data_IF_860062845482
#
_entry.id   IF_860062845482
#
_cell.length_a   1.000
_cell.length_b   1.000
_cell.length_c   1.000
_cell.angle_alpha   90.00
_cell.angle_beta   90.00
_cell.angle_gamma   90.00
#
_symmetry.space_group_name_H-M   'P 1'
#
loop_
_entity.id
_entity.type
_entity.pdbx_description
1 polymer ?
#
# COMPACT_ATOMS: atom_id res chain seq x y z
N UNK A 1 -37.04 2.60 -49.38
CA UNK A 1 -36.72 3.86 -48.17
C UNK A 1 -36.60 3.63 -46.99
N UNK A 2 -37.71 2.55 -46.31
CA UNK A 2 -37.75 1.98 -44.77
C UNK A 2 -36.90 1.15 -44.23
N UNK A 3 -35.98 0.48 -45.52
CA UNK A 3 -34.86 -0.22 -44.81
C UNK A 3 -33.16 -0.31 -44.66
N UNK A 4 -33.03 1.36 -45.42
CA UNK A 4 -32.41 1.86 -45.09
C UNK A 4 -32.39 3.13 -43.76
N UNK A 5 -33.06 3.17 -43.97
CA UNK A 5 -33.66 4.36 -42.27
C UNK A 5 -33.14 3.01 -40.99
N UNK A 6 -33.68 1.56 -41.03
CA UNK A 6 -33.56 1.07 -39.45
C UNK A 6 -31.26 0.76 -39.52
N UNK A 7 -31.39 0.36 -40.85
CA UNK A 7 -29.61 -0.19 -40.86
C UNK A 7 -28.74 0.63 -40.63
N UNK A 8 -29.29 2.31 -40.69
CA UNK A 8 -28.32 3.77 -40.35
C UNK A 8 -28.72 3.33 -38.86
N UNK A 9 -30.04 3.70 -38.11
CA UNK A 9 -29.86 3.55 -37.14
C UNK A 9 -29.39 2.51 -36.20
N UNK A 10 -29.22 1.33 -36.34
CA UNK A 10 -28.99 0.11 -36.06
C UNK A 10 -26.65 0.42 -35.85
N UNK A 11 -26.22 0.89 -36.75
CA UNK A 11 -25.35 1.44 -37.23
C UNK A 11 -24.57 2.40 -35.96
N UNK A 12 -25.69 3.58 -35.66
CA UNK A 12 -25.54 4.66 -35.12
C UNK A 12 -25.43 3.90 -33.93
N UNK A 13 -26.34 2.83 -33.27
CA UNK A 13 -26.75 2.85 -31.93
C UNK A 13 -25.61 1.62 -31.57
N UNK A 14 -24.81 1.19 -32.66
CA UNK A 14 -23.63 0.34 -32.39
C UNK A 14 -22.33 1.20 -32.29
N UNK A 15 -22.07 1.98 -32.66
CA UNK A 15 -21.01 3.54 -32.15
C UNK A 15 -21.47 3.72 -31.05
N UNK A 16 -22.07 4.42 -30.51
CA UNK A 16 -23.28 5.03 -29.55
C UNK A 16 -22.41 4.17 -28.20
N UNK A 17 -22.85 2.58 -28.49
CA UNK A 17 -22.83 1.25 -27.45
C UNK A 17 -21.17 1.36 -27.62
N UNK A 18 -20.35 1.32 -28.38
CA UNK A 18 -19.17 0.99 -28.66
C UNK A 18 -17.87 2.40 -27.89
N UNK A 19 -18.93 3.64 -27.84
CA UNK A 19 -18.33 4.62 -27.64
C UNK A 19 -18.52 5.01 -26.14
N UNK A 20 -19.90 3.97 -25.54
CA UNK A 20 -20.01 3.87 -24.53
C UNK A 20 -19.35 2.87 -23.47
N UNK A 21 -18.77 1.86 -24.10
CA UNK A 21 -18.24 1.13 -23.70
C UNK A 21 -16.86 1.26 -23.73
N UNK A 22 -16.15 1.71 -24.59
CA UNK A 22 -14.77 2.81 -24.64
C UNK A 22 -14.70 3.68 -23.45
N UNK A 23 -16.05 4.49 -23.63
CA UNK A 23 -15.74 5.87 -22.23
C UNK A 23 -15.68 4.99 -20.92
N UNK A 24 -16.31 3.57 -20.60
CA UNK A 24 -16.30 3.51 -19.29
C UNK A 24 -14.89 2.10 -19.60
N UNK A 25 -14.46 2.45 -20.52
CA UNK A 25 -12.51 1.48 -19.99
C UNK A 25 -11.80 2.37 -19.74
N UNK A 26 -11.74 3.52 -20.42
CA UNK A 26 -10.96 5.34 -20.37
C UNK A 26 -11.58 5.81 -18.78
N UNK A 27 -11.81 5.26 -17.79
CA UNK A 27 -12.19 5.07 -16.06
C UNK A 27 -10.31 5.29 -15.72
N UNK A 28 -9.80 6.01 -15.87
CA UNK A 28 -8.60 6.28 -15.23
C UNK A 28 -8.34 5.05 -14.26
N UNK A 29 -7.88 4.61 -13.94
CA UNK A 29 -6.96 3.69 -13.00
C UNK A 29 -7.02 4.38 -11.52
N UNK A 30 -8.23 4.50 -11.03
CA UNK A 30 -8.00 5.21 -9.54
C UNK A 30 -7.16 4.62 -8.96
N UNK A 31 -5.86 5.33 -8.20
CA UNK A 31 -4.93 4.81 -7.27
C UNK A 31 -5.98 4.20 -6.27
N UNK A 32 -5.29 3.32 -5.87
CA UNK A 32 -5.19 2.84 -4.10
C UNK A 32 -4.21 3.37 -3.48
N UNK A 33 -4.25 3.41 -1.82
CA UNK A 33 -3.79 4.25 -1.18
C UNK A 33 -2.64 3.21 0.01
N UNK A 34 -1.89 3.95 0.24
CA UNK A 34 -1.26 2.88 1.77
C UNK A 34 -0.43 3.94 2.24
N UNK A 35 -1.20 4.32 3.54
CA UNK A 35 -0.70 5.46 4.59
C UNK A 35 -0.37 4.78 5.48
N UNK A 36 1.18 5.00 6.06
CA UNK A 36 2.22 4.39 6.99
C UNK A 36 1.46 5.52 8.30
N UNK A 37 1.04 4.98 9.28
CA UNK A 37 0.29 5.95 10.54
C UNK A 37 0.55 5.50 11.26
N UNK A 38 1.80 6.27 11.62
CA UNK A 38 3.54 6.08 13.32
C UNK A 38 3.21 7.21 13.32
N UNK A 39 1.80 6.85 14.04
CA UNK A 39 1.19 8.20 14.88
C UNK A 39 1.13 8.04 16.74
N UNK A 40 1.82 8.32 17.42
CA UNK A 40 2.01 8.44 18.66
C UNK A 40 1.33 9.30 19.06
N UNK A 41 0.60 8.74 20.50
CA UNK A 41 0.04 9.38 21.42
C UNK A 41 0.38 10.64 21.75
N UNK A 42 -0.49 11.82 21.30
CA UNK A 42 -0.05 13.15 21.43
C UNK A 42 -1.25 14.08 20.78
N UNK A 43 -0.70 14.93 21.09
CA UNK A 43 -1.36 16.49 20.70
C UNK A 43 -2.14 16.22 19.26
N UNK A 44 -1.38 15.50 17.82
CA UNK A 44 -1.90 15.46 16.72
C UNK A 44 -2.37 13.84 16.44
N UNK A 45 -2.44 13.03 17.48
CA UNK A 45 -3.22 11.77 17.09
C UNK A 45 -4.57 11.91 16.58
N UNK A 46 -5.77 12.81 17.14
CA UNK A 46 -7.00 12.75 16.96
C UNK A 46 -7.25 12.99 15.50
N UNK A 47 -6.52 14.18 15.28
CA UNK A 47 -6.51 15.30 13.98
C UNK A 47 -5.68 14.12 13.06
N UNK A 48 -4.63 13.69 12.58
CA UNK A 48 -3.80 12.78 11.86
C UNK A 48 -4.77 11.90 11.54
N UNK A 49 -5.06 10.42 12.84
CA UNK A 49 -6.69 10.32 12.30
C UNK A 49 -7.93 10.17 11.57
N UNK A 50 -8.23 11.31 11.85
CA UNK A 50 -9.84 12.37 11.63
C UNK A 50 -8.91 12.41 9.80
N UNK A 51 -8.13 13.14 9.86
CA UNK A 51 -7.64 13.40 8.40
C UNK A 51 -7.99 11.82 7.06
N UNK A 52 -7.12 10.53 7.60
CA UNK A 52 -7.06 9.64 7.31
C UNK A 52 -8.40 8.89 6.87
N UNK A 53 -9.43 9.01 8.31
CA UNK A 53 -10.68 8.64 8.11
C UNK A 53 -11.91 9.07 6.99
N UNK A 54 -11.72 10.87 6.94
CA UNK A 54 -11.88 11.12 6.05
C UNK A 54 -11.46 10.98 4.61
N UNK A 55 -10.43 10.58 4.43
CA UNK A 55 -9.72 10.27 3.12
C UNK A 55 -10.23 8.86 2.84
N UNK A 56 -10.31 7.99 3.46
CA UNK A 56 -10.87 6.74 3.69
C UNK A 56 -12.39 6.52 2.90
N UNK A 57 -13.26 7.85 2.93
CA UNK A 57 -15.13 8.05 2.60
C UNK A 57 -14.61 8.11 1.51
N UNK A 58 -13.77 7.93 0.61
CA UNK A 58 -14.10 7.82 -1.10
C UNK A 58 -12.80 6.98 -2.02
N UNK A 59 -11.90 6.78 -0.81
CA UNK A 59 -10.76 6.22 -1.65
C UNK A 59 -10.63 4.71 -1.34
N UNK A 60 -10.18 3.82 -1.89
CA UNK A 60 -9.07 2.49 -1.88
C UNK A 60 -8.00 2.57 -1.05
N UNK A 61 -8.16 2.58 0.39
CA UNK A 61 -6.83 3.10 1.18
C UNK A 61 -6.90 2.19 2.52
N UNK A 62 -4.94 1.80 2.60
CA UNK A 62 -4.52 0.68 3.38
C UNK A 62 -3.76 1.55 4.23
N UNK A 63 -4.42 1.22 5.29
CA UNK A 63 -3.52 2.19 6.71
C UNK A 63 -2.78 1.05 7.17
N UNK A 64 -1.23 1.50 7.08
CA UNK A 64 -0.09 0.21 8.43
C UNK A 64 -0.40 1.40 9.73
N UNK A 65 -0.84 0.39 10.72
CA UNK A 65 -0.62 1.26 12.06
C UNK A 65 0.50 0.55 12.59
N UNK A 66 1.42 1.53 13.28
CA UNK A 66 2.81 1.21 14.19
C UNK A 66 2.81 2.22 15.37
N UNK A 67 2.07 1.48 16.64
CA UNK A 67 2.03 2.14 17.92
C UNK A 67 3.28 2.32 18.72
N UNK A 68 4.23 1.11 17.88
CA UNK A 68 5.40 0.87 19.07
C UNK A 68 6.38 0.08 18.78
N UNK A 69 6.86 0.23 17.57
CA UNK A 69 7.68 -0.62 16.56
C UNK A 69 7.28 -1.73 16.11
N UNK A 70 5.71 -2.18 16.42
CA UNK A 70 5.19 -3.52 16.27
C UNK A 70 3.55 -3.52 17.36
N UNK A 71 3.24 -4.48 17.47
CA UNK A 71 2.19 -3.71 18.72
C UNK A 71 1.73 -3.48 19.96
N UNK A 72 0.97 -3.02 20.44
CA UNK A 72 0.88 -3.45 21.94
C UNK A 72 -0.11 -4.16 22.77
N UNK A 73 -0.23 -4.44 23.72
CA UNK A 73 -1.22 -5.21 24.27
C UNK A 73 -2.27 -4.50 24.69
N UNK A 74 -3.38 -4.66 25.65
CA UNK A 74 -4.07 -3.51 25.95
C UNK A 74 -3.74 -3.46 27.60
N UNK A 75 -2.82 -4.61 28.03
CA UNK A 75 -2.75 -4.80 29.20
C UNK A 75 -1.12 -3.88 29.22
N UNK A 76 -0.17 -3.43 28.34
CA UNK A 76 0.78 -1.97 28.36
C UNK A 76 0.33 -0.98 28.46
N UNK A 77 -0.94 -0.58 27.99
CA UNK A 77 -1.29 0.65 27.76
C UNK A 77 -2.74 0.47 27.20
N UNK A 78 -3.58 0.19 28.24
CA UNK A 78 -5.18 0.58 27.66
C UNK A 78 -5.81 1.66 27.35
N UNK A 79 -5.55 2.88 27.64
CA UNK A 79 -5.42 4.03 27.36
C UNK A 79 -5.55 4.26 25.88
N UNK A 80 -4.16 3.94 25.10
CA UNK A 80 -3.51 4.16 23.98
C UNK A 80 -4.03 2.87 23.15
N UNK A 81 -4.58 1.78 23.48
CA UNK A 81 -5.34 0.69 22.87
C UNK A 81 -6.73 1.13 22.71
N UNK A 82 -7.42 1.59 23.64
CA UNK A 82 -8.98 2.19 23.25
C UNK A 82 -8.80 2.86 22.31
N UNK A 83 -7.76 4.24 22.14
CA UNK A 83 -8.12 5.27 21.30
C UNK A 83 -8.00 4.94 19.91
N UNK A 84 -6.86 3.70 19.67
CA UNK A 84 -6.43 3.16 18.38
C UNK A 84 -7.49 2.31 17.77
N UNK A 85 -7.86 1.35 18.54
CA UNK A 85 -9.07 0.91 18.51
C UNK A 85 -10.40 1.08 18.00
N UNK A 86 -10.44 2.51 18.47
CA UNK A 86 -11.83 3.20 17.90
C UNK A 86 -11.49 3.92 16.41
N UNK A 87 -10.19 4.51 16.29
CA UNK A 87 -9.40 5.00 14.76
C UNK A 87 -9.77 3.77 14.08
N UNK A 88 -9.11 2.60 14.60
CA UNK A 88 -8.94 2.06 13.56
C UNK A 88 -10.28 1.20 12.87
N UNK A 89 -11.53 1.17 13.81
CA UNK A 89 -12.78 0.80 13.61
C UNK A 89 -13.52 2.03 12.86
N UNK A 90 -13.46 3.45 13.04
CA UNK A 90 -13.69 4.25 12.22
C UNK A 90 -12.89 4.10 10.83
N UNK A 91 -11.97 3.96 10.75
CA UNK A 91 -11.49 3.81 9.32
C UNK A 91 -12.24 2.56 8.50
N UNK A 92 -12.32 1.57 9.17
CA UNK A 92 -12.88 0.62 8.56
C UNK A 92 -14.46 0.76 8.18
N UNK A 93 -15.02 1.16 8.70
CA UNK A 93 -16.68 1.65 9.00
C UNK A 93 -16.65 2.83 7.60
N UNK A 94 -15.40 3.28 7.30
CA UNK A 94 -15.44 4.29 6.12
C UNK A 94 -15.28 3.48 4.88
N UNK A 95 -15.04 1.82 5.14
CA UNK A 95 -14.40 0.99 3.71
C UNK A 95 -12.60 1.25 3.62
N UNK A 96 -12.15 1.90 4.55
CA UNK A 96 -10.98 1.60 4.65
C UNK A 96 -10.27 0.33 5.24
N UNK A 97 -9.15 -0.11 4.86
CA UNK A 97 -8.63 -1.36 5.12
C UNK A 97 -7.41 -0.88 6.32
N UNK A 98 -7.44 -1.53 7.66
CA UNK A 98 -6.14 -1.31 8.50
C UNK A 98 -5.03 -2.63 8.77
N UNK A 99 -4.08 -1.97 8.53
CA UNK A 99 -2.75 -3.53 8.95
C UNK A 99 -1.68 -3.20 9.59
N UNK A 100 -1.78 -4.34 10.38
CA UNK A 100 -0.67 -3.91 11.35
C UNK A 100 1.08 -3.88 11.46
N UNK A 101 1.75 -2.94 11.76
CA UNK A 101 3.38 -3.10 11.52
C UNK A 101 3.91 -4.22 12.18
N UNK A 102 4.92 -4.76 11.44
CA UNK A 102 5.78 -6.09 12.37
C UNK A 102 7.30 -5.44 11.69
N UNK A 103 7.93 -5.20 12.37
CA UNK A 103 9.48 -5.13 12.05
C UNK A 103 10.36 -7.10 11.86
N UNK A 104 11.33 -6.99 10.88
CA UNK A 104 11.68 -8.27 10.87
C UNK A 104 13.18 -8.19 10.61
N UNK A 105 14.04 -6.57 10.74
CA UNK A 105 15.13 -6.39 10.10
C UNK A 105 16.02 -7.49 9.94
N UNK A 106 15.46 -6.85 8.47
CA UNK A 106 15.96 -7.64 7.09
C UNK A 106 16.08 -9.49 7.65
N UNK A 107 15.68 -10.31 8.24
CA UNK A 107 15.01 -11.57 8.70
C UNK A 107 16.38 -11.94 9.69
N UNK A 108 16.45 -10.85 10.50
CA UNK A 108 17.49 -11.38 11.68
C UNK A 108 17.19 -11.36 12.74
N UNK A 109 15.84 -10.57 12.86
CA UNK A 109 15.18 -10.27 14.16
C UNK A 109 14.67 -12.06 14.24
N UNK A 110 15.10 -12.61 15.79
CA UNK A 110 14.54 -14.01 16.20
C UNK A 110 12.95 -13.96 15.24
N UNK A 111 12.50 -15.11 15.08
CA UNK A 111 11.50 -15.76 14.47
C UNK A 111 9.99 -15.64 15.22
N UNK A 112 10.34 -16.11 16.43
CA UNK A 112 9.39 -16.36 17.57
C UNK A 112 9.01 -15.10 18.16
N UNK A 113 9.79 -13.59 18.30
CA UNK A 113 9.41 -12.65 18.44
C UNK A 113 8.29 -12.15 16.86
N UNK A 114 8.83 -12.29 16.29
CA UNK A 114 7.81 -11.67 15.03
C UNK A 114 6.34 -12.35 14.66
N UNK A 115 6.38 -13.99 15.08
CA UNK A 115 5.54 -14.66 15.12
C UNK A 115 4.66 -13.96 16.42
N UNK A 116 4.94 -13.51 17.24
CA UNK A 116 4.37 -13.56 18.84
C UNK A 116 3.26 -12.13 18.41
N UNK A 117 4.37 -11.00 17.70
CA UNK A 117 3.81 -9.43 17.01
C UNK A 117 2.75 -9.89 15.92
N UNK A 118 2.77 -10.70 15.09
CA UNK A 118 1.62 -11.57 14.61
C UNK A 118 0.35 -11.93 14.78
N UNK A 119 0.49 -12.49 16.22
CA UNK A 119 -0.31 -13.36 16.71
C UNK A 119 -1.05 -12.41 17.72
N UNK A 120 -0.09 -11.11 18.69
CA UNK A 120 -0.77 -9.69 18.59
C UNK A 120 -1.90 -9.41 18.60
N UNK A 121 -1.16 -8.88 16.73
CA UNK A 121 -1.94 -8.40 15.71
C UNK A 121 -3.32 -9.12 15.70
N UNK A 122 -3.05 -10.50 15.94
CA UNK A 122 -4.66 -10.58 15.21
C UNK A 122 -5.85 -11.40 16.03
N UNK A 123 -4.85 -11.60 17.78
CA UNK A 123 -5.52 -11.73 18.73
C UNK A 123 -6.40 -10.44 19.62
N UNK A 124 -6.00 -9.66 19.34
CA UNK A 124 -6.29 -8.05 20.51
C UNK A 124 -6.83 -7.29 19.35
N UNK A 125 -6.12 -6.75 18.12
CA UNK A 125 -6.80 -6.44 17.32
C UNK A 125 -7.22 -6.64 16.25
N UNK A 126 -8.53 -5.80 15.81
CA UNK A 126 -9.38 -5.94 14.44
C UNK A 126 -8.74 -5.44 13.25
N UNK A 127 -7.44 -6.09 13.03
CA UNK A 127 -7.13 -5.29 11.74
C UNK A 127 -6.95 -6.82 10.38
N UNK A 128 -7.49 -6.05 9.08
CA UNK A 128 -7.00 -6.89 8.01
C UNK A 128 -6.13 -6.92 7.69
N UNK A 129 -4.70 -7.06 8.08
CA UNK A 129 -3.28 -7.85 7.56
C UNK A 129 -2.22 -7.49 8.18
N UNK A 130 -1.36 -7.95 7.60
CA UNK A 130 0.26 -7.27 8.45
C UNK A 130 0.85 -7.03 7.24
N UNK A 131 1.83 -5.65 7.68
CA UNK A 131 2.69 -4.69 7.43
C UNK A 131 4.08 -5.09 7.70
N UNK A 132 4.84 -6.12 6.67
CA UNK A 132 6.15 -6.52 7.36
C UNK A 132 7.31 -5.46 6.73
N UNK A 133 7.99 -5.03 7.81
CA UNK A 133 8.71 -4.06 7.31
C UNK A 133 10.44 -4.37 7.49
N UNK A 134 11.24 -3.72 7.35
CA UNK A 134 12.73 -4.68 6.85
C UNK A 134 12.73 -5.41 6.07
N UNK A 135 11.97 -6.17 5.03
CA UNK A 135 12.45 -7.34 4.51
C UNK A 135 12.68 -7.77 3.89
N UNK A 136 13.01 -8.34 3.17
CA UNK A 136 14.62 -8.98 2.13
C UNK A 136 14.18 -8.25 0.83
N UNK A 137 15.47 -6.96 1.34
CA UNK A 137 16.01 -6.43 0.10
C UNK A 137 16.88 -6.95 -1.28
N UNK A 138 18.14 -6.73 -1.11
CA UNK A 138 18.89 -7.67 -2.19
C UNK A 138 19.57 -8.83 -1.24
N UNK A 139 19.51 -9.80 -1.85
CA UNK A 139 20.20 -11.25 -1.28
C UNK A 139 21.71 -12.09 -2.14
N UNK A 140 22.55 -11.20 -1.92
CA UNK A 140 24.06 -12.07 -2.10
C UNK A 140 24.04 -13.32 -1.67
N UNK A 141 23.77 -13.84 -0.75
CA UNK A 141 24.11 -15.09 -0.17
C UNK A 141 22.82 -15.83 0.66
N UNK A 142 22.98 -17.13 0.51
CA UNK A 142 21.83 -18.06 1.04
C UNK A 142 20.55 -17.31 1.11
N UNK A 143 19.92 -16.50 -0.66
CA UNK A 143 18.82 -16.04 -0.68
C UNK A 143 17.45 -17.26 -0.47
N UNK A 144 17.99 -18.77 -0.41
CA UNK A 144 16.78 -19.34 -0.79
C UNK A 144 16.09 -19.67 0.97
N UNK A 145 17.73 -19.78 2.03
CA UNK A 145 17.25 -19.19 3.20
C UNK A 145 16.26 -18.39 3.71
N UNK A 146 16.33 -17.31 3.29
CA UNK A 146 16.04 -16.13 3.61
C UNK A 146 14.47 -15.67 2.78
N UNK A 147 13.87 -16.08 1.47
CA UNK A 147 12.60 -16.14 0.69
C UNK A 147 12.02 -17.81 1.49
N UNK A 148 12.53 -18.74 2.09
CA UNK A 148 11.90 -20.18 3.11
C UNK A 148 10.99 -18.91 3.92
N UNK A 149 11.67 -18.26 4.41
CA UNK A 149 11.71 -17.56 6.26
C UNK A 149 10.26 -16.96 5.67
N UNK A 150 10.42 -15.87 4.63
CA UNK A 150 9.82 -15.35 4.53
C UNK A 150 8.41 -15.63 3.89
N UNK A 151 8.24 -16.99 3.31
CA UNK A 151 7.34 -17.51 3.10
C UNK A 151 6.70 -18.54 3.64
N UNK A 152 7.76 -18.95 4.43
CA UNK A 152 6.72 -18.75 6.19
C UNK A 152 5.79 -18.13 6.78
N UNK A 153 6.63 -16.67 7.04
CA UNK A 153 5.42 -15.45 7.57
C UNK A 153 4.47 -14.95 6.99
N UNK A 154 4.68 -15.51 5.85
CA UNK A 154 3.21 -15.61 4.57
C UNK A 154 2.39 -16.57 4.87
N UNK A 155 2.68 -17.69 5.22
CA UNK A 155 1.98 -18.69 5.30
C UNK A 155 1.06 -18.63 6.55
N UNK A 156 1.85 -18.13 7.54
CA UNK A 156 1.43 -17.86 8.99
C UNK A 156 0.43 -16.72 9.19
N UNK A 157 0.68 -15.83 8.05
CA UNK A 157 -0.40 -14.78 8.00
C UNK A 157 -1.48 -14.96 7.72
N UNK A 158 -1.76 -15.66 6.42
CA UNK A 158 -2.63 -16.51 5.86
C UNK A 158 -2.93 -15.64 4.99
N UNK A 159 -4.59 -15.65 4.76
CA UNK A 159 -5.06 -14.89 3.38
C UNK A 159 -5.57 -13.19 3.87
N UNK A 160 -5.13 -13.35 4.81
CA UNK A 160 -5.17 -11.59 5.25
C UNK A 160 -4.19 -10.71 4.38
N UNK A 161 -4.37 -9.47 4.00
CA UNK A 161 -3.41 -8.65 3.24
C UNK A 161 -2.14 -8.56 4.06
N UNK A 162 -1.19 -8.96 3.05
CA UNK A 162 -0.08 -9.29 3.34
C UNK A 162 0.74 -7.89 2.22
N UNK A 163 1.05 -6.55 3.08
CA UNK A 163 2.13 -6.03 2.68
C UNK A 163 3.36 -6.26 3.26
N UNK A 164 4.55 -6.08 2.07
CA UNK A 164 5.76 -6.50 2.37
C UNK A 164 6.81 -5.13 1.88
N UNK A 165 7.44 -4.90 3.05
CA UNK A 165 8.81 -3.65 2.76
C UNK A 165 9.88 -4.07 2.61
N UNK A 166 10.65 -3.80 1.52
CA UNK A 166 12.50 -4.21 1.43
C UNK A 166 13.24 -3.05 1.42
N UNK A 167 12.39 -1.85 0.91
CA UNK A 167 13.13 -0.62 1.02
C UNK A 167 13.88 -0.48 -0.40
N UNK A 168 14.92 -1.58 -0.67
CA UNK A 168 14.94 -2.04 -1.94
C UNK A 168 14.84 -3.44 -1.94
N UNK A 169 14.44 -3.36 -3.59
CA UNK A 169 14.34 -5.43 -4.06
C UNK A 169 14.93 -5.37 -5.51
N UNK A 170 15.30 -7.00 -5.69
CA UNK A 170 15.86 -7.25 -6.96
C UNK A 170 15.15 -8.25 -7.28
N UNK A 171 15.56 -8.59 -8.80
CA UNK A 171 14.76 -9.74 -9.58
C UNK A 171 14.59 -10.95 -9.02
N UNK A 172 15.47 -11.12 -8.30
CA UNK A 172 15.39 -13.00 -7.64
C UNK A 172 14.08 -13.23 -6.58
N UNK A 173 13.46 -11.59 -5.96
CA UNK A 173 12.21 -11.78 -5.27
C UNK A 173 11.05 -12.09 -5.62
N UNK A 174 11.08 -11.39 -7.06
CA UNK A 174 9.66 -11.60 -7.72
C UNK A 174 9.24 -12.59 -7.84
N UNK A 175 10.05 -14.39 -8.09
CA UNK A 175 9.36 -15.50 -8.45
C UNK A 175 8.63 -16.00 -7.30
N UNK A 176 8.86 -15.43 -6.32
CA UNK A 176 7.73 -15.79 -5.13
C UNK A 176 6.76 -15.60 -4.40
N UNK A 177 6.35 -14.27 -5.03
CA UNK A 177 5.23 -13.29 -5.01
C UNK A 177 3.55 -14.12 -4.90
N UNK A 178 3.19 -14.03 -4.04
CA UNK A 178 1.48 -14.88 -4.04
C UNK A 178 0.80 -13.70 -4.30
N UNK A 179 -0.45 -14.06 -5.21
CA UNK A 179 -1.47 -12.83 -5.28
C UNK A 179 -1.97 -12.43 -4.84
N UNK A 180 -2.09 -12.57 -3.35
CA UNK A 180 -2.58 -11.38 -2.29
C UNK A 180 -1.37 -10.87 -1.69
N UNK A 181 0.29 -10.45 -2.17
CA UNK A 181 0.41 -10.07 -1.51
C UNK A 181 1.15 -8.33 -2.33
N UNK A 182 1.28 -7.55 -1.33
CA UNK A 182 1.67 -6.30 -1.96
C UNK A 182 3.17 -5.46 -1.67
N UNK A 183 3.63 -5.62 -2.82
CA UNK A 183 5.17 -5.32 -2.11
C UNK A 183 5.31 -4.12 -2.19
N UNK A 184 6.45 -3.50 -1.36
CA UNK A 184 6.47 -1.76 -1.48
C UNK A 184 8.06 -2.01 -2.60
N UNK A 185 7.59 -1.57 -3.58
CA UNK A 185 8.81 -1.40 -4.55
C UNK A 185 10.11 -0.79 -4.45
N UNK A 186 9.88 0.43 -3.95
CA UNK A 186 10.57 1.48 -3.69
C UNK A 186 9.76 2.56 -2.61
N UNK A 187 11.16 2.90 -1.56
CA UNK A 187 10.56 3.65 -0.61
C UNK A 187 11.81 4.64 -0.25
N UNK A 188 11.51 6.34 -1.11
CA UNK A 188 12.45 6.99 -0.84
C UNK A 188 11.70 8.31 -0.86
N UNK A 189 12.94 9.21 -1.75
CA UNK A 189 12.32 10.58 -1.96
C UNK A 189 11.41 10.51 -3.17
N UNK A 190 10.60 11.68 -3.38
CA UNK A 190 10.19 11.83 -5.07
C UNK A 190 11.14 11.93 -6.16
N UNK A 191 12.08 12.87 -6.00
CA UNK A 191 13.70 13.22 -6.49
C UNK A 191 14.01 11.68 -7.42
N UNK A 192 14.70 11.17 -6.57
CA UNK A 192 14.64 9.74 -6.63
C UNK A 192 14.18 9.00 -7.51
N UNK A 193 12.82 8.72 -6.98
CA UNK A 193 11.64 7.72 -7.96
C UNK A 193 11.69 8.48 -9.35
N UNK A 194 11.49 9.95 -9.38
CA UNK A 194 11.58 10.56 -10.90
C UNK A 194 12.86 10.67 -11.19
N UNK A 195 14.14 9.77 -11.22
CA UNK A 195 15.29 9.91 -11.68
C UNK A 195 15.52 9.39 -12.56
N UNK A 196 16.04 9.31 -13.78
CA UNK A 196 16.62 8.14 -14.95
C UNK A 196 17.29 7.39 -14.70
N UNK A 197 17.94 7.56 -13.18
CA UNK A 197 18.93 6.48 -12.92
C UNK A 197 18.06 5.30 -11.73
N UNK A 198 17.08 5.58 -11.06
CA UNK A 198 16.07 4.88 -10.86
C UNK A 198 15.98 3.35 -11.18
N UNK A 199 16.53 2.33 -9.90
CA UNK A 199 16.74 1.18 -9.92
C UNK A 199 15.56 0.30 -10.61
N UNK A 200 14.32 0.69 -10.48
CA UNK A 200 13.39 0.32 -10.77
C UNK A 200 13.57 -0.16 -12.39
N UNK A 201 13.92 0.67 -12.93
CA UNK A 201 14.38 0.77 -14.76
C UNK A 201 14.92 -0.83 -14.84
N UNK A 202 15.65 -1.36 -14.03
CA UNK A 202 16.35 -2.15 -14.19
C UNK A 202 15.39 -3.94 -13.25
N UNK A 203 14.57 -3.69 -13.05
CA UNK A 203 13.44 -4.95 -12.87
C UNK A 203 12.12 -5.38 -13.62
N UNK A 204 12.56 -6.75 -13.83
CA UNK A 204 11.17 -6.79 -14.66
C UNK A 204 10.42 -6.97 -13.33
N UNK A 205 9.65 -5.94 -13.38
CA UNK A 205 8.21 -5.56 -12.63
C UNK A 205 6.87 -6.60 -12.94
N UNK A 206 7.00 -7.23 -13.91
CA UNK A 206 6.07 -7.96 -14.16
C UNK A 206 4.49 -9.01 -13.42
N UNK A 207 4.84 -9.20 -12.04
CA UNK A 207 4.19 -9.98 -11.53
C UNK A 207 3.71 -9.40 -10.06
N UNK A 208 2.49 -9.48 -9.54
CA UNK A 208 2.60 -9.13 -8.07
C UNK A 208 1.52 -7.91 -7.79
N UNK A 209 0.88 -7.76 -6.90
CA UNK A 209 0.40 -6.11 -6.52
C UNK A 209 1.74 -5.17 -5.98
N UNK A 210 1.82 -3.87 -6.63
CA UNK A 210 3.05 -2.79 -6.02
C UNK A 210 2.66 -1.92 -5.62
N UNK A 211 3.62 -1.51 -4.82
CA UNK A 211 3.12 0.04 -3.92
C UNK A 211 4.46 0.85 -3.63
N UNK A 212 4.60 1.86 -3.97
CA UNK A 212 5.66 3.05 -3.81
C UNK A 212 5.42 4.30 -2.53
N UNK A 213 6.17 4.07 -1.63
CA UNK A 213 6.22 5.19 -0.67
C UNK A 213 7.36 5.85 -0.95
N UNK A 214 6.62 7.45 -1.39
CA UNK A 214 7.62 8.68 -1.51
C UNK A 214 7.23 9.58 -0.41
N UNK A 215 8.69 10.04 0.33
CA UNK A 215 8.63 11.33 1.15
C UNK A 215 9.48 12.29 0.86
N UNK A 216 9.20 13.58 1.27
CA UNK A 216 9.86 14.91 0.84
C UNK A 216 9.29 15.04 -0.47
N UNK A 217 8.19 14.94 -1.18
CA UNK A 217 7.91 15.60 -1.91
C UNK A 217 7.22 16.89 -2.28
N UNK A 218 7.82 17.03 -2.95
CA UNK A 218 7.25 18.78 -3.63
C UNK A 218 5.89 19.07 -4.02
N UNK A 219 5.36 20.19 -3.44
CA UNK A 219 3.87 20.74 -3.62
C UNK A 219 3.63 20.55 -4.79
N UNK A 220 4.07 21.35 -5.69
CA UNK A 220 3.99 20.99 -7.23
C UNK A 220 4.83 19.84 -7.94
N UNK A 221 4.11 18.79 -7.77
CA UNK A 221 4.55 17.89 -8.63
C UNK A 221 4.34 17.78 -9.86
N UNK A 222 5.07 16.45 -10.87
CA UNK A 222 4.32 16.81 -12.38
C UNK A 222 3.56 15.42 -12.19
N UNK A 223 2.17 15.83 -11.83
CA UNK A 223 1.25 14.90 -12.09
C UNK A 223 1.49 13.87 -13.38
N UNK A 224 1.55 14.51 -14.61
CA UNK A 224 1.80 13.67 -16.27
C UNK A 224 2.71 12.93 -15.53
N UNK A 225 3.98 12.78 -15.25
CA UNK A 225 5.28 12.17 -14.51
C UNK A 225 4.77 10.98 -14.24
N UNK A 226 4.13 11.59 -12.91
CA UNK A 226 3.80 10.22 -12.28
C UNK A 226 2.70 9.72 -12.82
N UNK A 227 1.89 9.73 -13.34
CA UNK A 227 1.09 8.80 -14.00
C UNK A 227 1.88 8.05 -15.18
N UNK A 228 2.42 8.61 -15.70
CA UNK A 228 3.48 7.62 -16.88
C UNK A 228 4.55 6.50 -15.89
N UNK A 229 5.13 7.37 -15.15
CA UNK A 229 5.61 6.36 -14.03
C UNK A 229 4.87 5.02 -13.12
N UNK A 230 3.84 5.51 -12.75
CA UNK A 230 3.10 4.13 -12.33
C UNK A 230 2.53 3.84 -13.35
N UNK A 231 2.29 3.83 -14.43
CA UNK A 231 1.80 3.17 -15.69
C UNK A 231 2.81 2.17 -16.03
N UNK A 232 4.24 2.72 -16.05
CA UNK A 232 5.64 2.18 -16.67
C UNK A 232 5.73 1.33 -15.65
N UNK A 233 5.36 1.19 -14.51
CA UNK A 233 6.11 0.22 -12.98
C UNK A 233 4.63 -0.58 -12.81
N UNK A 234 3.83 -0.82 -13.58
CA UNK A 234 3.01 -1.38 -13.03
C UNK A 234 2.10 -1.30 -11.48
N UNK A 235 2.01 -0.18 -11.13
CA UNK A 235 1.63 0.15 -9.37
C UNK A 235 0.72 0.30 -9.36
N UNK A 236 0.32 0.02 -8.59
CA UNK A 236 -1.14 -0.07 -7.93
C UNK A 236 -1.10 0.85 -6.72
N UNK A 237 -0.53 0.45 -5.52
CA UNK A 237 -0.42 1.41 -4.40
C UNK A 237 0.33 2.41 -4.48
N UNK A 238 0.05 3.81 -4.05
CA UNK A 238 0.92 4.65 -3.59
C UNK A 238 0.84 5.55 -2.53
N UNK A 239 1.86 6.18 -2.18
CA UNK A 239 1.49 6.96 -0.70
C UNK A 239 2.88 8.08 -0.85
N UNK A 240 2.03 9.61 -1.05
CA UNK A 240 2.92 10.80 -1.23
C UNK A 240 2.85 11.59 0.07
N UNK A 241 3.77 11.85 0.49
CA UNK A 241 3.91 13.09 2.00
C UNK A 241 4.97 14.18 1.43
N UNK A 242 4.62 15.41 1.68
CA UNK A 242 6.21 16.35 1.50
C UNK A 242 6.58 16.05 2.77
N UNK A 243 6.16 15.13 3.84
CA UNK A 243 6.76 15.35 4.99
C UNK A 243 7.58 14.11 5.30
N UNK A 244 8.29 13.48 6.77
CA UNK A 244 8.72 12.59 7.13
C UNK A 244 8.19 11.91 7.52
N UNK A 245 7.93 10.45 7.73
CA UNK A 245 6.90 9.25 8.38
C UNK A 245 6.39 9.25 9.34
N UNK A 246 7.06 10.19 10.63
CA UNK A 246 5.99 10.87 11.59
C UNK A 246 4.94 11.93 11.69
N UNK A 247 4.67 12.45 10.04
CA UNK A 247 3.95 13.55 10.12
C UNK A 247 2.91 13.20 9.16
N UNK A 248 1.70 12.82 9.42
CA UNK A 248 0.52 12.76 8.44
C UNK A 248 0.53 14.10 7.64
N UNK A 249 0.02 14.06 5.89
CA UNK A 249 -0.88 14.67 5.60
C UNK A 249 -0.70 13.95 3.89
N UNK A 250 -2.09 14.27 3.50
CA UNK A 250 -2.90 13.65 2.56
C UNK A 250 -3.31 14.57 1.51
N UNK A 251 -2.84 15.68 1.64
CA UNK A 251 -2.86 17.09 0.48
C UNK A 251 -2.91 16.62 -0.66
N UNK A 252 -1.56 15.97 -0.94
CA UNK A 252 -0.72 15.60 -2.23
C UNK A 252 -1.30 14.40 -3.03
N UNK A 253 -1.89 13.43 -1.98
CA UNK A 253 -2.69 12.42 -2.31
C UNK A 253 -4.26 12.80 -2.57
N UNK A 254 -5.13 13.95 -2.54
CA UNK A 254 -6.20 14.70 -2.65
C UNK A 254 -6.03 15.20 -4.37
N UNK A 255 -4.99 15.66 -4.42
CA UNK A 255 -4.53 16.65 -5.76
C UNK A 255 -4.11 15.19 -6.86
N UNK A 256 -4.00 14.19 -6.68
CA UNK A 256 -3.70 13.11 -7.74
C UNK A 256 -5.37 12.18 -8.92
#
# INVERSE_FOLDING_TARGET
MKNINIIIMILIIGILISFKLRSKKLKSKKYSYIVPAYIPLGDKFDSYFDEIIKFSKGNKVITIVNPNNGPISRKENEYYFEKLEKKIKQIQDNKGKVIGYVSTDYGNRDEKKVRDDIDLWKKEWRIDGIFLDEGMGSCNKNCKKLIDKYMEYYNYIGEQIIVTNAGYIDNSYYKFLKKNIIMIVFENTYNEFISPDNYLNKLNLSQGSKGILLHTTPTNIDNKKLKQLYKKYDLEYIYLTSKNWDTISLKLLEEL
#
